data_IF_404767744430
#
_entry.id   IF_404767744430
#
_cell.length_a   1.000
_cell.length_b   1.000
_cell.length_c   1.000
_cell.angle_alpha   90.00
_cell.angle_beta   90.00
_cell.angle_gamma   90.00
#
_symmetry.space_group_name_H-M   'P 1'
#
loop_
_entity.id
_entity.type
_entity.pdbx_description
1 polymer ?
#
# COMPACT_ATOMS: atom_id res chain seq x y z
N UNK A 1 12.73 5.29 2.07
CA UNK A 1 11.93 5.32 1.27
C UNK A 1 11.36 6.72 0.74
N UNK A 2 11.21 6.83 -0.59
CA UNK A 2 10.75 8.29 -1.02
C UNK A 2 10.05 9.11 -0.32
N UNK A 3 9.87 10.61 -0.51
CA UNK A 3 9.03 10.97 0.52
C UNK A 3 7.60 11.04 -0.24
N UNK A 4 6.31 11.54 -0.48
CA UNK A 4 5.29 11.71 -1.19
C UNK A 4 5.47 12.42 -2.35
N UNK A 5 5.55 12.51 -3.69
CA UNK A 5 5.54 13.61 -4.34
C UNK A 5 4.51 15.13 -3.86
N UNK A 6 4.66 15.71 -4.83
CA UNK A 6 3.73 16.71 -4.14
C UNK A 6 2.25 16.98 -5.08
N UNK A 7 2.44 15.89 -5.80
CA UNK A 7 0.95 16.03 -6.52
C UNK A 7 0.25 14.62 -5.97
N UNK A 8 0.79 14.14 -4.72
CA UNK A 8 -0.52 13.27 -3.85
C UNK A 8 -1.39 13.82 -3.29
N UNK A 9 -2.31 13.13 -3.55
CA UNK A 9 -3.16 13.62 -2.46
C UNK A 9 -3.20 13.07 -1.24
N UNK A 10 -3.52 13.98 0.10
CA UNK A 10 -3.05 14.37 1.07
C UNK A 10 -4.67 14.29 2.04
N UNK A 11 -4.56 13.72 3.21
CA UNK A 11 -5.31 13.23 4.14
C UNK A 11 -5.03 13.49 5.09
N UNK A 12 -5.29 14.30 6.41
CA UNK A 12 -5.10 14.47 7.46
C UNK A 12 -6.22 14.06 8.95
N UNK A 13 -6.25 13.62 9.87
CA UNK A 13 -7.63 13.48 10.54
C UNK A 13 -7.02 12.73 11.72
N UNK A 14 -7.49 13.27 12.82
CA UNK A 14 -7.71 12.88 14.38
C UNK A 14 -9.07 12.35 14.85
N UNK A 15 -10.16 12.30 13.73
CA UNK A 15 -11.11 11.29 13.37
C UNK A 15 -11.41 10.12 13.34
N UNK A 16 -11.92 8.99 14.34
CA UNK A 16 -11.82 7.46 13.83
C UNK A 16 -12.84 7.08 12.96
N UNK A 17 -13.80 8.06 13.11
CA UNK A 17 -15.41 7.51 11.81
C UNK A 17 -14.64 8.23 10.46
N UNK A 18 -14.39 9.13 10.42
CA UNK A 18 -13.82 9.68 9.23
C UNK A 18 -12.66 9.07 9.00
N UNK A 19 -11.71 8.53 9.30
CA UNK A 19 -10.69 7.69 8.69
C UNK A 19 -11.43 6.53 8.52
N UNK A 20 -12.36 6.12 8.91
CA UNK A 20 -13.08 4.39 8.13
C UNK A 20 -13.77 4.72 7.14
N UNK A 21 -14.21 5.59 7.22
CA UNK A 21 -15.09 6.41 5.77
C UNK A 21 -13.70 6.28 4.69
N UNK A 22 -13.37 7.35 4.96
CA UNK A 22 -12.21 7.88 3.43
C UNK A 22 -11.43 6.46 2.95
N UNK A 23 -10.79 5.56 3.97
CA UNK A 23 -9.99 4.67 3.92
C UNK A 23 -10.80 3.76 3.10
N UNK A 24 -11.94 3.17 3.89
CA UNK A 24 -12.78 2.52 3.32
C UNK A 24 -13.14 2.55 1.60
N UNK A 25 -13.48 3.94 1.46
CA UNK A 25 -13.43 3.63 0.01
C UNK A 25 -12.41 3.66 -0.88
N UNK A 26 -11.32 3.64 -0.48
CA UNK A 26 -9.99 3.55 -1.33
C UNK A 26 -9.96 2.09 -1.35
N UNK A 27 -9.56 1.08 0.13
CA UNK A 27 -8.81 0.49 0.43
C UNK A 27 -9.68 -0.84 0.11
N UNK A 28 -11.20 -0.85 0.21
CA UNK A 28 -12.00 -1.59 0.52
C UNK A 28 -12.44 -1.96 1.89
N UNK A 29 -13.75 -2.82 1.78
CA UNK A 29 -14.42 -2.67 3.32
C UNK A 29 -13.17 -3.46 4.42
N UNK A 30 -12.88 -2.72 5.46
CA UNK A 30 -12.35 -3.35 6.58
C UNK A 30 -12.96 -2.85 7.89
N UNK A 31 -12.37 -3.17 8.42
CA UNK A 31 -12.48 -2.91 9.95
C UNK A 31 -11.24 -2.31 10.63
N UNK A 32 -11.42 -1.15 11.20
CA UNK A 32 -10.40 -0.93 12.18
C UNK A 32 -10.47 -0.41 13.86
N UNK A 33 -9.53 -0.90 14.41
CA UNK A 33 -9.52 -0.28 15.82
C UNK A 33 -8.52 0.25 16.58
N UNK A 34 -8.74 1.40 16.89
CA UNK A 34 -7.32 1.72 17.52
C UNK A 34 -6.92 1.51 19.18
N UNK A 35 -5.83 1.54 19.23
CA UNK A 35 -5.20 1.05 20.64
C UNK A 35 -4.00 2.47 21.36
N UNK A 36 -4.59 2.52 22.70
CA UNK A 36 -3.84 3.24 23.42
C UNK A 36 -4.94 4.57 23.92
N UNK A 37 -3.93 5.95 24.25
CA UNK A 37 -4.51 6.92 24.78
C UNK A 37 -3.82 8.21 23.73
N UNK A 38 -4.28 9.11 23.65
CA UNK A 38 -3.90 10.21 22.69
C UNK A 38 -4.51 10.24 21.56
N UNK A 39 -4.14 11.55 20.92
CA UNK A 39 -4.45 12.08 19.36
C UNK A 39 -4.30 11.06 18.52
N UNK A 40 -5.12 10.64 17.50
CA UNK A 40 -5.12 9.62 16.31
C UNK A 40 -3.88 9.91 15.85
N UNK A 41 -4.16 11.82 15.33
CA UNK A 41 -2.78 12.09 14.26
C UNK A 41 -2.55 11.00 13.25
N UNK A 42 -3.67 10.86 12.09
CA UNK A 42 -2.82 10.18 11.02
C UNK A 42 -3.20 11.18 9.92
N UNK A 43 -2.20 10.33 8.94
CA UNK A 43 -1.92 11.17 7.81
C UNK A 43 -1.59 9.85 6.97
N UNK A 44 -2.15 10.58 5.59
CA UNK A 44 -2.05 9.49 4.75
C UNK A 44 -1.92 10.60 2.88
N UNK A 45 -0.64 10.02 2.40
CA UNK A 45 -0.71 10.27 0.62
C UNK A 45 -1.09 9.39 0.19
N UNK A 46 -1.64 9.52 -1.16
CA UNK A 46 -1.61 8.61 -2.10
C UNK A 46 -1.69 9.12 -3.29
N UNK A 47 -0.96 8.24 -4.13
CA UNK A 47 -0.81 8.59 -5.76
C UNK A 47 -1.36 7.75 -5.96
N UNK A 48 -2.46 7.62 -7.16
CA UNK A 48 -2.87 6.73 -7.87
C UNK A 48 -2.85 6.59 -9.48
N UNK A 49 -2.42 5.71 -10.17
CA UNK A 49 -2.52 5.27 -11.94
C UNK A 49 -3.27 4.42 -12.00
N UNK A 50 -3.27 4.11 -13.50
CA UNK A 50 -4.53 3.14 -14.08
C UNK A 50 -4.41 2.16 -13.69
N UNK A 51 -3.01 1.74 -13.04
CA UNK A 51 -2.59 0.11 -12.89
C UNK A 51 -2.02 -0.38 -11.55
N UNK A 52 -1.42 0.79 -10.97
CA UNK A 52 -0.44 0.83 -9.69
C UNK A 52 -0.99 1.72 -8.54
N UNK A 53 -1.30 1.82 -7.43
CA UNK A 53 -1.55 2.68 -6.19
C UNK A 53 -0.18 2.71 -5.57
N UNK A 54 0.42 3.71 -4.79
CA UNK A 54 0.84 4.07 -4.22
C UNK A 54 0.41 4.45 -2.87
N UNK A 55 0.55 4.62 -1.50
CA UNK A 55 -0.20 4.95 -0.02
C UNK A 55 1.19 5.32 0.51
N UNK A 56 1.64 6.19 1.25
CA UNK A 56 2.11 6.93 2.46
C UNK A 56 1.29 6.81 3.77
N UNK A 57 1.63 6.20 4.65
CA UNK A 57 0.90 6.43 5.70
C UNK A 57 1.58 6.64 7.10
N UNK A 58 1.24 7.35 7.91
CA UNK A 58 1.47 7.36 9.68
C UNK A 58 0.16 7.70 10.70
N UNK A 59 0.59 6.85 11.26
CA UNK A 59 -0.38 6.93 12.71
C UNK A 59 0.25 6.90 13.87
N UNK A 60 -0.23 7.80 14.89
CA UNK A 60 0.12 7.97 16.49
C UNK A 60 0.09 7.27 17.20
N UNK A 61 -1.49 5.91 16.93
CA UNK A 61 -1.72 5.16 17.72
C UNK A 61 -1.65 3.75 17.05
N UNK A 62 -1.53 2.77 18.14
CA UNK A 62 -1.55 1.53 17.64
C UNK A 62 -3.29 1.07 17.33
N UNK A 63 -3.31 0.17 16.00
CA UNK A 63 -4.03 -0.09 15.06
C UNK A 63 -4.11 -1.50 14.82
N UNK A 64 -5.11 -2.20 14.86
CA UNK A 64 -5.94 -3.28 14.46
C UNK A 64 -6.57 -3.09 13.18
N UNK A 65 -6.15 -3.51 11.73
CA UNK A 65 -7.07 -3.32 10.63
C UNK A 65 -7.59 -5.29 10.65
N UNK A 66 -8.67 -5.12 10.36
CA UNK A 66 -8.88 -6.62 9.38
C UNK A 66 -9.92 -6.42 8.68
N UNK A 67 -9.53 -7.02 7.30
CA UNK A 67 -10.16 -7.25 6.21
C UNK A 67 -9.79 -8.18 4.66
N UNK A 68 -9.94 -7.56 3.82
CA UNK A 68 -9.35 -8.24 2.30
C UNK A 68 -9.26 -7.00 1.60
N UNK A 69 -7.87 -6.98 1.01
CA UNK A 69 -7.52 -6.32 -0.10
C UNK A 69 -7.96 -6.09 -1.25
N UNK A 70 -8.74 -5.56 -2.66
CA UNK A 70 -9.22 -5.91 -3.60
C UNK A 70 -8.03 -6.02 -4.83
N UNK A 71 -6.66 -5.65 -4.18
CA UNK A 71 -5.55 -6.09 -5.01
C UNK A 71 -4.50 -6.39 -4.45
N UNK A 72 -3.35 -6.86 -5.42
CA UNK A 72 -2.07 -7.10 -4.59
C UNK A 72 -1.29 -6.44 -4.02
N UNK A 73 -1.01 -6.16 -2.87
CA UNK A 73 -0.46 -5.27 -2.13
C UNK A 73 0.30 -5.63 -0.91
N UNK A 74 1.57 -4.56 -1.78
CA UNK A 74 2.97 -4.67 -0.61
C UNK A 74 2.81 -3.79 0.38
N UNK A 75 2.81 -4.16 1.67
CA UNK A 75 2.82 -3.35 2.97
C UNK A 75 4.63 -3.26 3.29
N UNK A 76 5.19 -1.69 3.34
CA UNK A 76 6.05 -2.16 4.05
C UNK A 76 6.39 -1.40 5.09
N UNK A 77 6.71 -1.75 6.69
CA UNK A 77 6.89 -1.04 8.03
C UNK A 77 8.19 -0.38 7.71
N UNK A 78 7.64 1.36 8.24
CA UNK A 78 8.86 1.49 7.97
C UNK A 78 9.77 1.86 9.00
N UNK A 79 9.22 2.31 10.21
CA UNK A 79 9.74 2.86 11.55
C UNK A 79 9.61 1.92 12.82
N UNK A 80 8.17 1.39 12.54
CA UNK A 80 7.37 0.74 13.64
C UNK A 80 7.36 -1.23 13.65
N UNK A 81 7.26 -2.25 14.24
CA UNK A 81 6.75 -3.46 13.70
C UNK A 81 5.58 -3.67 13.57
N UNK A 82 5.46 -4.63 12.25
CA UNK A 82 4.06 -4.70 12.44
C UNK A 82 3.91 -6.53 12.47
N UNK A 83 2.49 -7.44 12.77
CA UNK A 83 1.88 -8.55 13.06
C UNK A 83 1.19 -8.65 11.73
N UNK A 84 0.78 -9.92 11.25
CA UNK A 84 -0.18 -9.91 10.29
C UNK A 84 -0.48 -11.92 10.93
N UNK A 85 -2.19 -11.33 10.77
CA UNK A 85 -2.55 -13.07 10.59
C UNK A 85 -3.50 -13.34 9.51
N UNK A 86 -3.05 -14.31 9.32
CA UNK A 86 -3.98 -15.48 8.13
C UNK A 86 -4.00 -16.32 8.57
N UNK A 87 -5.55 -16.45 8.89
CA UNK A 87 -6.29 -17.69 9.65
C UNK A 87 -5.46 -17.62 10.95
N UNK A 88 -4.83 -19.10 10.98
CA UNK A 88 -3.60 -19.72 12.25
C UNK A 88 -2.43 -18.91 12.07
N UNK A 89 -2.06 -18.80 10.77
CA UNK A 89 -0.53 -17.98 10.56
C UNK A 89 -0.55 -16.62 11.05
N UNK A 90 0.75 -16.92 11.88
CA UNK A 90 1.18 -15.03 12.38
C UNK A 90 2.69 -14.93 11.67
N UNK A 91 2.46 -13.71 11.66
CA UNK A 91 3.83 -13.10 10.26
C UNK A 91 4.58 -12.09 10.98
N UNK A 92 5.30 -12.09 11.70
CA UNK A 92 6.13 -10.79 12.38
C UNK A 92 6.75 -10.04 11.34
N UNK A 93 6.74 -8.72 11.26
CA UNK A 93 7.40 -8.07 9.99
C UNK A 93 7.74 -6.75 10.29
N UNK A 94 9.05 -6.75 10.76
CA UNK A 94 10.17 -5.78 11.51
C UNK A 94 10.02 -4.18 10.76
N UNK A 95 10.75 -3.50 11.08
CA UNK A 95 10.89 -2.31 10.81
C UNK A 95 11.82 -2.69 9.68
N UNK A 96 11.59 -1.52 8.51
CA UNK A 96 12.14 -2.09 6.95
C UNK A 96 11.96 -2.82 6.61
N UNK A 97 11.20 -3.62 6.75
CA UNK A 97 10.45 -4.94 6.09
C UNK A 97 9.22 -4.72 5.61
N UNK A 98 8.79 -5.44 4.54
CA UNK A 98 7.35 -5.65 3.75
C UNK A 98 6.41 -7.65 4.09
N UNK A 99 5.59 -6.71 3.67
CA UNK A 99 4.63 -8.28 3.28
C UNK A 99 3.72 -8.40 2.33
N UNK A 100 3.90 -8.75 1.53
CA UNK A 100 2.80 -8.96 0.08
C UNK A 100 1.46 -9.27 1.05
N UNK A 101 0.31 -9.11 0.29
CA UNK A 101 -0.85 -8.94 0.91
C UNK A 101 -1.87 -9.67 -0.60
N UNK A 102 -2.00 -10.93 -0.58
CA UNK A 102 -3.16 -11.63 -1.96
C UNK A 102 -4.17 -10.48 -2.08
N UNK A 103 -5.10 -10.43 -3.12
CA UNK A 103 -6.39 -10.00 -3.59
C UNK A 103 -7.20 -10.76 -3.09
N UNK A 104 -8.09 -10.63 -2.26
CA UNK A 104 -9.12 -11.16 -1.36
C UNK A 104 -8.53 -12.00 -0.28
N UNK A 105 -7.39 -12.19 -0.15
CA UNK A 105 -7.15 -12.66 1.61
C UNK A 105 -7.73 -11.82 2.39
N UNK A 106 -8.06 -12.81 3.45
CA UNK A 106 -8.75 -12.05 5.07
C UNK A 106 -7.44 -12.02 5.59
N UNK A 107 -7.09 -10.72 6.34
CA UNK A 107 -6.04 -10.64 7.32
C UNK A 107 -6.42 -10.14 8.66
N UNK A 108 -5.69 -10.08 9.18
CA UNK A 108 -5.41 -8.77 10.60
C UNK A 108 -4.50 -8.79 10.99
N UNK A 109 -3.88 -7.16 10.26
CA UNK A 109 -2.86 -6.38 10.63
C UNK A 109 -3.04 -5.81 11.96
N UNK A 110 -2.14 -6.03 12.60
CA UNK A 110 -1.91 -5.33 13.67
C UNK A 110 -0.32 -4.67 14.04
N UNK A 111 -0.56 -2.83 13.80
CA UNK A 111 0.28 -2.19 13.69
C UNK A 111 0.33 -1.71 15.10
N UNK A 112 1.84 -0.96 15.55
CA UNK A 112 2.43 -0.51 16.38
C UNK A 112 2.37 1.34 16.02
N UNK A 113 2.63 2.42 16.79
CA UNK A 113 2.28 3.66 16.12
C UNK A 113 3.51 3.76 15.15
N UNK A 114 3.19 4.55 13.75
CA UNK A 114 4.53 4.85 12.72
C UNK A 114 4.31 4.66 11.83
N UNK A 115 4.96 4.79 10.34
CA UNK A 115 4.68 5.24 9.19
C UNK A 115 4.73 3.74 8.32
N UNK A 116 4.09 3.63 7.35
CA UNK A 116 3.39 2.49 6.67
C UNK A 116 3.55 2.91 5.42
N UNK A 117 4.53 2.26 4.22
CA UNK A 117 4.48 2.55 2.52
C UNK A 117 3.62 1.05 2.25
N UNK A 118 2.44 1.47 0.93
CA UNK A 118 1.70 0.63 0.47
C UNK A 118 2.16 0.83 -1.10
N UNK A 119 2.56 -0.62 -1.74
CA UNK A 119 2.41 -0.14 -3.47
C UNK A 119 1.10 -1.75 -3.56
N UNK A 120 0.07 -0.73 -3.88
CA UNK A 120 -1.41 -1.92 -4.39
C UNK A 120 -0.74 -1.65 -6.38
N UNK A 121 -1.04 -3.30 -6.86
CA UNK A 121 -0.84 -3.57 -7.88
C UNK A 121 -2.59 -4.50 -8.22
N UNK A 122 -3.14 -3.33 -9.61
CA UNK A 122 -4.21 -3.94 -10.31
C UNK A 122 -3.88 -5.35 -10.67
N UNK A 123 -5.50 -6.18 -10.22
CA UNK A 123 -5.65 -7.52 -10.90
C UNK A 123 -5.16 -7.62 -11.94
N UNK A 124 -6.21 -6.18 -13.21
CA UNK A 124 -5.94 -6.51 -14.62
C UNK A 124 -4.16 -6.19 -15.02
N UNK A 125 -3.61 -5.63 -14.27
CA UNK A 125 -2.19 -5.25 -14.51
C UNK A 125 -1.37 -6.49 -14.30
N UNK A 126 -1.26 -7.63 -13.33
CA UNK A 126 -1.10 -8.02 -12.86
C UNK A 126 -0.88 -9.49 -13.41
N UNK A 127 -2.25 -9.59 -13.84
CA UNK A 127 -3.03 -10.34 -15.04
C UNK A 127 -2.08 -10.37 -16.18
N UNK A 128 -2.29 -9.28 -16.84
CA UNK A 128 -1.45 -9.17 -17.95
C UNK A 128 0.06 -9.26 -17.95
N UNK A 129 0.75 -8.67 -16.57
CA UNK A 129 2.01 -9.25 -16.45
C UNK A 129 2.34 -10.69 -16.60
N UNK A 130 1.84 -11.79 -15.92
CA UNK A 130 1.99 -12.64 -15.24
C UNK A 130 1.73 -13.97 -16.63
N UNK A 131 0.90 -13.47 -17.62
CA UNK A 131 0.55 -13.55 -18.65
C UNK A 131 1.76 -13.57 -19.81
N UNK A 132 2.80 -12.51 -19.65
CA UNK A 132 3.68 -12.06 -20.53
C UNK A 132 4.80 -12.72 -20.00
N UNK A 133 4.93 -12.97 -19.16
CA UNK A 133 6.03 -13.87 -18.54
C UNK A 133 5.87 -15.46 -18.45
N UNK A 134 4.73 -15.91 -18.43
CA UNK A 134 4.41 -17.20 -17.66
C UNK A 134 3.27 -17.87 -19.26
N UNK A 135 3.63 -17.59 -20.54
CA UNK A 135 2.49 -17.70 -21.47
C UNK A 135 2.00 -19.41 -21.45
N UNK A 136 2.64 -19.92 -21.10
CA UNK A 136 2.21 -21.49 -20.66
C UNK A 136 1.60 -22.15 -19.62
N UNK A 137 1.63 -21.21 -18.23
CA UNK A 137 1.56 -21.34 -17.00
C UNK A 137 -0.01 -21.11 -16.49
N UNK A 138 -0.84 -21.51 -16.86
CA UNK A 138 -2.39 -22.27 -16.33
C UNK A 138 -1.96 -22.28 -14.82
N UNK A 139 -1.14 -21.42 -14.05
CA UNK A 139 -0.90 -21.37 -12.39
C UNK A 139 -1.79 -20.33 -11.55
N UNK A 140 -2.62 -20.61 -10.36
CA UNK A 140 -2.67 -19.71 -9.58
C UNK A 140 -1.57 -19.19 -8.88
N UNK A 141 -0.96 -18.05 -9.44
CA UNK A 141 0.19 -17.31 -8.52
C UNK A 141 -0.22 -16.69 -7.30
N UNK A 142 -0.11 -17.77 -6.14
CA UNK A 142 0.23 -17.62 -4.85
C UNK A 142 1.18 -16.50 -4.34
N UNK A 143 1.20 -15.66 -3.76
CA UNK A 143 2.30 -14.80 -3.12
C UNK A 143 3.13 -15.67 -2.43
N UNK A 144 4.45 -15.33 -2.27
CA UNK A 144 5.07 -15.84 -0.89
C UNK A 144 4.89 -15.20 0.00
N UNK A 145 3.95 -16.02 1.37
CA UNK A 145 3.74 -15.07 2.64
C UNK A 145 4.79 -15.21 4.10
N UNK A 146 6.15 -14.77 2.74
CA UNK A 146 7.44 -14.33 3.67
C UNK A 146 7.21 -13.00 3.92
N UNK A 147 8.10 -12.76 5.15
CA UNK A 147 8.58 -11.17 5.12
C UNK A 147 9.43 -11.02 3.74
N UNK A 148 9.37 -9.67 3.14
CA UNK A 148 10.34 -9.20 2.43
C UNK A 148 11.72 -8.45 2.98
N UNK A 149 12.81 -8.95 2.91
CA UNK A 149 13.90 -7.50 3.53
C UNK A 149 14.29 -7.26 2.24
N UNK A 150 13.86 -5.44 3.01
CA UNK A 150 13.92 -4.13 2.04
C UNK A 150 15.31 -3.17 2.11
N UNK A 151 15.70 -4.14 3.41
CA UNK A 151 17.37 -3.47 3.41
C UNK A 151 18.11 -4.10 2.35
N UNK A 152 17.93 -4.79 1.74
CA UNK A 152 18.96 -5.51 1.16
C UNK A 152 18.74 -5.09 -0.66
N UNK A 153 18.85 -6.07 -1.62
CA UNK A 153 18.49 -6.23 -2.57
C UNK A 153 17.43 -5.75 -3.54
N UNK A 154 16.41 -6.20 -2.67
CA UNK A 154 14.88 -5.59 -3.23
C UNK A 154 14.62 -4.26 -3.05
N UNK A 155 15.38 -3.46 -2.22
CA UNK A 155 15.24 -2.10 -1.82
C UNK A 155 15.27 -0.91 -2.92
N UNK A 156 16.35 -1.53 -3.69
CA UNK A 156 16.41 -0.52 -5.15
C UNK A 156 15.77 -0.86 -6.41
N UNK A 157 15.31 -1.74 -6.22
CA UNK A 157 14.24 -2.24 -7.29
C UNK A 157 12.97 -1.54 -6.91
N UNK A 158 12.33 -1.53 -5.53
CA UNK A 158 11.36 -0.87 -5.38
C UNK A 158 11.46 0.33 -5.29
N UNK A 159 12.59 1.10 -5.19
CA UNK A 159 12.62 2.40 -4.92
C UNK A 159 12.73 3.37 -6.53
N UNK A 160 13.53 2.27 -7.36
CA UNK A 160 13.46 2.76 -8.91
C UNK A 160 11.91 2.28 -9.40
N UNK A 161 10.92 1.54 -8.62
CA UNK A 161 9.65 1.36 -9.29
C UNK A 161 9.12 2.54 -8.92
N UNK A 162 9.35 2.71 -7.80
CA UNK A 162 8.59 4.52 -7.45
C UNK A 162 8.78 5.27 -7.84
N UNK A 163 9.90 5.75 -8.16
CA UNK A 163 10.88 6.94 -9.24
C UNK A 163 10.15 6.25 -10.55
N UNK A 164 9.80 5.55 -10.93
CA UNK A 164 9.52 5.58 -12.12
C UNK A 164 7.70 5.92 -12.56
N UNK A 165 7.07 5.19 -11.15
CA UNK A 165 5.80 5.71 -11.25
C UNK A 165 5.64 7.30 -11.54
N UNK A 166 6.47 7.54 -10.05
CA UNK A 166 6.05 9.64 -9.97
C UNK A 166 6.42 10.19 -11.30
N UNK A 167 7.27 9.16 -12.13
CA UNK A 167 7.87 10.28 -13.43
C UNK A 167 6.71 10.68 -14.40
N UNK A 168 6.08 8.70 -14.40
CA UNK A 168 5.23 8.81 -15.26
C UNK A 168 3.80 9.00 -15.29
N UNK A 169 3.62 9.44 -13.77
CA UNK A 169 2.33 10.63 -14.00
C UNK A 169 2.29 12.26 -13.72
N UNK A 170 3.61 12.39 -13.52
CA UNK A 170 4.11 13.78 -13.96
C UNK A 170 4.03 13.99 -15.38
N UNK A 171 4.56 12.98 -16.05
CA UNK A 171 4.12 13.11 -17.79
C UNK A 171 2.74 13.07 -18.62
N UNK A 172 2.26 12.31 -17.64
CA UNK A 172 0.80 12.31 -17.80
C UNK A 172 -0.26 13.35 -17.47
N UNK A 173 0.28 13.89 -16.36
CA UNK A 173 -0.31 15.18 -15.67
C UNK A 173 0.09 16.55 -16.63
N UNK A 174 1.09 16.38 -17.02
CA UNK A 174 1.60 17.57 -18.21
C UNK A 174 1.11 17.28 -19.49
N UNK A 175 0.59 15.96 -19.80
CA UNK A 175 -0.20 15.87 -20.97
C UNK A 175 -1.52 16.55 -21.31
N UNK A 176 -1.97 16.11 -19.95
CA UNK A 176 -3.65 16.79 -19.59
C UNK A 176 -3.78 18.24 -19.71
N UNK A 177 -2.56 18.95 -18.81
CA UNK A 177 -2.57 20.30 -19.10
C UNK A 177 -2.42 20.98 -20.63
N UNK A 178 -1.45 20.16 -21.21
CA UNK A 178 -1.36 20.51 -22.31
C UNK A 178 -2.81 21.02 -23.31
N UNK A 179 -2.91 19.95 -23.12
CA UNK A 179 -4.85 19.59 -24.00
C UNK A 179 -5.61 20.37 -23.40
N UNK A 180 -6.07 20.73 -22.34
CA UNK A 180 -7.03 21.54 -21.68
C UNK A 180 -6.62 23.16 -21.91
N UNK A 181 -5.03 23.73 -22.32
CA UNK A 181 -4.67 24.81 -22.68
C UNK A 181 -5.04 25.14 -24.22
N UNK A 182 -4.81 23.68 -24.80
CA UNK A 182 -4.98 24.03 -26.57
C UNK A 182 -6.47 24.22 -26.91
N UNK A 183 -7.52 23.70 -25.93
CA UNK A 183 -8.95 23.70 -26.56
C UNK A 183 -9.37 24.73 -26.13
#
# INVERSE_FOLDING_TARGET
LPSPPAHASSFFTDDLDELREVVGRSDGEHSRVVHGVGRLAFERHVLIGSSVGLCWGRVALGQTIRGALGALTLHLSIDAPSEYLFGRRRIRVAPGSGMIVAPRWEFTRRGSPGGMFALAVSDKALSAEIRVRRPEGRGDWVPSSRPLDLLGTDRSAIESAVDGLAGASDSATASATREQCEA
#
